data_IF_018121168174
#
_entry.id   IF_018121168174
#
_cell.length_a   1.000
_cell.length_b   1.000
_cell.length_c   1.000
_cell.angle_alpha   90.00
_cell.angle_beta   90.00
_cell.angle_gamma   90.00
#
_symmetry.space_group_name_H-M   'P 1'
#
loop_
_entity.id
_entity.type
_entity.pdbx_description
1 polymer ?
#
# COMPACT_ATOMS: atom_id res chain seq x y z
N UNK A 1 6.51 5.45 5.48
CA UNK A 1 5.65 6.68 5.00
C UNK A 1 5.20 7.94 5.83
N UNK A 2 5.41 9.12 5.46
CA UNK A 2 4.60 10.09 6.67
C UNK A 2 3.59 9.84 6.42
N UNK A 3 3.12 10.37 7.65
CA UNK A 3 1.21 10.41 8.18
C UNK A 3 0.67 11.16 6.78
N UNK A 4 -0.26 10.83 6.25
CA UNK A 4 -1.21 11.28 5.77
C UNK A 4 -1.53 13.14 6.03
N UNK A 5 -1.29 14.36 5.43
CA UNK A 5 -1.34 15.29 6.04
C UNK A 5 -2.88 15.88 6.35
N UNK A 6 -3.12 16.42 7.39
CA UNK A 6 -4.52 16.59 8.02
C UNK A 6 -5.28 18.07 7.07
N UNK A 7 -6.04 17.45 6.40
CA UNK A 7 -7.17 17.88 5.59
C UNK A 7 -7.27 18.15 4.86
N UNK A 8 -6.07 17.21 3.73
CA UNK A 8 -5.96 17.26 2.30
C UNK A 8 -6.70 16.58 1.74
N UNK A 9 -7.68 17.48 0.70
CA UNK A 9 -8.48 16.61 0.09
C UNK A 9 -8.13 15.46 -0.56
N UNK A 10 -9.28 14.38 -1.32
CA UNK A 10 -8.88 13.57 -2.08
C UNK A 10 -8.10 13.97 -3.24
N UNK A 11 -8.51 14.55 -4.09
CA UNK A 11 -7.81 15.27 -5.36
C UNK A 11 -6.42 15.72 -4.96
N UNK A 12 -6.37 16.23 -4.35
CA UNK A 12 -4.79 16.53 -3.24
C UNK A 12 -3.93 15.53 -3.43
N UNK A 13 -4.59 14.35 -2.79
CA UNK A 13 -4.08 12.97 -2.35
C UNK A 13 -3.71 12.48 -3.79
N UNK A 14 -4.87 12.72 -4.59
CA UNK A 14 -4.89 11.42 -5.77
C UNK A 14 -3.29 12.13 -6.88
N UNK A 15 -3.32 13.91 -6.92
CA UNK A 15 -2.33 14.28 -7.50
C UNK A 15 -1.41 14.02 -6.95
N UNK A 16 -0.59 13.70 -5.38
CA UNK A 16 0.43 14.07 -4.64
C UNK A 16 0.95 12.71 -4.73
N UNK A 17 -0.16 11.38 -4.99
CA UNK A 17 0.68 10.01 -5.34
C UNK A 17 0.66 9.78 -6.70
N UNK A 18 -0.01 10.35 -7.68
CA UNK A 18 0.23 10.12 -9.40
C UNK A 18 1.61 10.92 -9.58
N UNK A 19 2.30 12.44 -9.29
CA UNK A 19 3.46 12.36 -9.48
C UNK A 19 4.19 11.65 -9.00
N UNK A 20 4.29 10.63 -7.53
CA UNK A 20 5.25 10.12 -6.95
C UNK A 20 5.51 9.07 -7.80
N UNK A 21 4.11 8.51 -8.06
CA UNK A 21 4.65 6.84 -9.38
C UNK A 21 4.89 7.37 -10.63
N UNK A 22 4.56 8.60 -11.05
CA UNK A 22 5.33 8.98 -12.14
C UNK A 22 6.97 9.38 -12.38
N UNK A 23 7.05 10.31 -11.41
CA UNK A 23 8.97 10.32 -10.89
C UNK A 23 9.76 8.91 -11.04
N UNK A 24 9.10 7.96 -10.41
CA UNK A 24 9.88 6.70 -10.51
C UNK A 24 9.19 5.58 -11.72
N UNK A 25 8.63 6.44 -12.92
CA UNK A 25 8.62 5.60 -13.80
C UNK A 25 7.31 4.31 -13.50
N UNK A 26 6.39 4.23 -12.54
CA UNK A 26 5.79 2.98 -12.05
C UNK A 26 4.17 3.52 -12.70
N UNK A 27 3.93 4.22 -12.86
CA UNK A 27 2.47 4.69 -13.40
C UNK A 27 1.45 3.81 -13.79
N UNK A 28 2.16 2.74 -14.25
CA UNK A 28 1.66 1.42 -14.98
C UNK A 28 0.74 0.80 -13.86
N UNK A 29 1.65 0.67 -12.39
CA UNK A 29 1.01 -0.09 -11.19
C UNK A 29 -0.29 0.72 -10.59
N UNK A 30 -0.50 1.26 -11.25
CA UNK A 30 -2.11 2.02 -10.52
C UNK A 30 -3.35 1.81 -11.29
N UNK A 31 -3.37 0.77 -11.62
CA UNK A 31 -4.78 0.21 -12.16
C UNK A 31 -6.12 0.74 -12.19
N UNK A 32 -5.91 0.89 -10.45
CA UNK A 32 -7.48 1.24 -9.77
C UNK A 32 -7.15 2.10 -8.84
N UNK A 33 -7.31 3.10 -8.46
CA UNK A 33 -7.21 4.28 -7.54
C UNK A 33 -8.81 5.01 -6.90
N UNK A 34 -9.92 4.02 -7.19
CA UNK A 34 -11.23 4.03 -7.03
C UNK A 34 -11.63 4.65 -5.34
N UNK A 35 -10.74 3.68 -4.90
CA UNK A 35 -10.95 3.11 -3.12
C UNK A 35 -10.36 3.99 -2.40
N UNK A 36 -8.41 4.04 -3.19
CA UNK A 36 -7.65 4.91 -1.86
C UNK A 36 -6.07 5.18 -3.42
N UNK A 37 -6.00 6.32 -2.73
CA UNK A 37 -4.94 6.99 -3.99
C UNK A 37 -3.53 6.50 -4.37
N UNK A 38 -3.46 5.96 -3.02
CA UNK A 38 -2.18 4.72 -2.93
C UNK A 38 -2.27 3.59 -3.27
N UNK A 39 -3.75 2.82 -3.97
CA UNK A 39 -3.56 1.48 -4.76
C UNK A 39 -2.78 1.37 -5.95
N UNK A 40 -2.41 0.09 -5.71
CA UNK A 40 -1.36 0.08 -6.79
C UNK A 40 -1.14 -2.04 -6.93
N UNK A 41 -0.55 -2.13 -7.59
CA UNK A 41 -0.48 -3.58 -7.86
C UNK A 41 0.67 -3.43 -8.79
N UNK A 42 1.57 -4.43 -8.10
CA UNK A 42 3.09 -4.58 -8.50
C UNK A 42 2.76 -6.25 -9.17
N UNK A 43 4.18 -6.84 -10.32
CA UNK A 43 4.14 -8.12 -10.57
C UNK A 43 5.55 -8.44 -9.75
N UNK A 44 4.84 -8.28 -8.48
CA UNK A 44 5.74 -9.15 -6.88
C UNK A 44 5.00 -9.94 -6.60
N UNK A 45 5.99 -10.79 -5.63
CA UNK A 45 5.66 -11.71 -4.31
C UNK A 45 5.70 -10.74 -2.94
N UNK A 46 5.11 -9.90 -2.39
CA UNK A 46 5.21 -9.29 -1.01
C UNK A 46 5.32 -9.77 0.67
N UNK A 47 6.44 -9.42 0.84
CA UNK A 47 6.57 -9.79 2.42
C UNK A 47 6.32 -8.98 2.98
N UNK A 48 4.81 -8.59 3.42
CA UNK A 48 4.85 -7.27 4.67
C UNK A 48 4.61 -7.91 6.13
N UNK A 49 5.71 -7.89 7.01
CA UNK A 49 6.47 -8.54 8.37
C UNK A 49 6.39 -7.01 9.12
N UNK A 50 5.52 -7.16 9.88
CA UNK A 50 5.11 -6.30 10.93
C UNK A 50 5.54 -6.83 12.18
N UNK A 51 6.15 -5.47 12.58
CA UNK A 51 7.67 -5.55 13.58
C UNK A 51 6.98 -5.06 15.03
N UNK A 52 6.06 -3.85 15.11
CA UNK A 52 5.32 -3.35 16.31
C UNK A 52 4.05 -2.53 15.41
N UNK A 53 3.14 -2.19 16.59
CA UNK A 53 1.72 -1.94 15.98
C UNK A 53 0.90 -2.39 15.32
N UNK A 54 0.44 -1.81 14.39
CA UNK A 54 -1.26 -2.53 13.89
C UNK A 54 -1.36 -1.58 12.37
N UNK A 55 -1.79 -2.28 11.14
CA UNK A 55 -1.70 -1.93 9.63
C UNK A 55 -3.43 -2.45 9.41
N UNK A 56 -3.85 -1.91 8.88
CA UNK A 56 -5.64 -2.25 8.17
C UNK A 56 -4.89 -2.23 6.65
N UNK A 57 -5.34 -3.40 6.20
CA UNK A 57 -5.10 -3.14 4.31
C UNK A 57 -6.22 -3.25 3.77
N UNK A 58 -6.10 -1.94 2.39
CA UNK A 58 -7.45 -2.14 1.77
C UNK A 58 -7.26 -3.12 0.97
N UNK A 59 -8.00 -3.87 0.45
CA UNK A 59 -8.03 -4.79 -0.83
C UNK A 59 -8.93 -4.43 -1.89
N UNK A 60 -8.70 -4.69 -3.09
CA UNK A 60 -9.93 -4.86 -4.00
C UNK A 60 -11.38 -5.45 -3.59
N UNK A 61 -11.68 -6.26 -3.16
CA UNK A 61 -12.76 -6.76 -2.47
C UNK A 61 -13.05 -6.67 -1.29
N UNK A 62 -12.15 -6.27 -0.39
CA UNK A 62 -12.15 -6.61 1.46
C UNK A 62 -11.57 -5.82 1.68
N UNK A 63 -11.72 -5.58 3.10
CA UNK A 63 -10.71 -4.71 4.30
C UNK A 63 -10.27 -5.89 5.11
N UNK A 64 -8.66 -6.14 5.43
CA UNK A 64 -8.88 -6.94 6.53
C UNK A 64 -7.86 -6.46 7.89
N UNK A 65 -7.79 -6.39 8.79
CA UNK A 65 -6.97 -5.90 10.27
C UNK A 65 -6.05 -6.90 10.50
N UNK A 66 -4.92 -6.93 10.33
CA UNK A 66 -4.14 -7.90 11.33
C UNK A 66 -3.21 -7.42 12.18
N UNK A 67 -2.83 -8.16 13.41
CA UNK A 67 -2.00 -8.08 14.77
C UNK A 67 -0.55 -9.02 14.53
N UNK A 68 -0.27 -9.68 13.33
CA UNK A 68 0.56 -10.01 13.32
C UNK A 68 1.02 -11.19 11.60
N UNK A 69 2.47 -11.06 10.81
CA UNK A 69 3.06 -11.39 10.11
C UNK A 69 1.89 -11.89 9.01
N UNK A 70 2.45 -11.30 8.05
CA UNK A 70 1.54 -11.47 6.45
C UNK A 70 2.62 -11.92 5.31
N UNK A 71 2.14 -12.48 4.34
CA UNK A 71 2.55 -13.22 3.04
C UNK A 71 1.32 -12.58 2.06
N UNK A 72 1.71 -11.98 0.96
CA UNK A 72 1.09 -11.44 0.12
C UNK A 72 1.32 -11.54 -0.99
N UNK A 73 0.15 -11.92 -2.38
CA UNK A 73 0.37 -12.04 -3.76
C UNK A 73 -0.18 -10.70 -4.10
N UNK A 74 0.09 -9.95 -5.20
CA UNK A 74 -0.94 -9.30 -6.49
C UNK A 74 -2.16 -9.48 -6.13
N UNK A 75 -2.25 -7.95 -5.57
CA UNK A 75 -3.85 -8.01 -5.16
C UNK A 75 -3.63 -6.00 -5.11
N UNK A 76 -4.41 -5.49 -5.62
CA UNK A 76 -4.09 -3.52 -5.44
C UNK A 76 -4.02 -3.59 -4.16
N UNK A 77 -3.66 -2.84 -3.13
CA UNK A 77 -4.21 -2.07 -1.79
C UNK A 77 -3.27 -0.99 -1.56
N UNK A 78 -3.85 -0.39 -0.70
CA UNK A 78 -3.00 0.65 0.16
C UNK A 78 -3.52 0.58 1.76
N UNK A 79 -2.07 0.65 2.58
CA UNK A 79 -1.71 0.37 4.05
C UNK A 79 -2.56 2.03 4.48
N UNK A 80 -3.71 1.92 5.50
CA UNK A 80 -3.87 2.57 6.37
C UNK A 80 -3.59 2.66 7.55
N UNK A 81 -3.47 3.77 8.34
CA UNK A 81 -3.14 4.16 9.37
C UNK A 81 -4.76 3.78 10.77
N UNK A 82 -4.89 2.93 11.14
CA UNK A 82 -6.63 2.58 12.02
C UNK A 82 -6.31 3.99 13.18
N UNK A 83 -7.48 4.29 12.96
CA UNK A 83 -7.73 5.30 14.58
C UNK A 83 -7.77 4.09 15.81
N UNK A 84 -7.31 4.87 17.16
CA UNK A 84 -7.41 4.37 18.31
C UNK A 84 -5.87 2.91 17.97
N UNK A 85 -5.49 2.75 16.81
CA UNK A 85 -4.56 1.91 16.62
C UNK A 85 -3.45 2.54 16.62
N UNK A 86 -1.79 2.08 16.92
CA UNK A 86 -0.36 2.56 17.03
C UNK A 86 -0.01 2.38 15.41
N UNK A 87 0.60 3.71 15.07
CA UNK A 87 1.32 3.61 13.80
C UNK A 87 2.12 2.60 13.41
N UNK A 88 1.89 1.11 12.50
CA UNK A 88 2.44 0.09 12.03
C UNK A 88 3.98 -0.02 11.16
N UNK A 89 4.56 -0.49 12.40
CA UNK A 89 6.38 -0.33 11.80
C UNK A 89 5.91 -1.75 11.00
N UNK A 90 6.90 -1.98 9.90
CA UNK A 90 6.89 -3.31 9.17
C UNK A 90 8.23 -3.10 8.14
N UNK A 91 8.84 -4.22 7.73
CA UNK A 91 9.38 -4.77 6.61
C UNK A 91 8.49 -5.00 5.39
N UNK A 92 8.92 -4.48 4.43
CA UNK A 92 8.22 -5.00 3.19
C UNK A 92 9.26 -5.24 2.20
N UNK A 93 9.22 -6.39 1.84
CA UNK A 93 10.15 -7.13 0.70
C UNK A 93 9.08 -7.17 -0.18
N UNK A 94 9.58 -7.19 -1.60
CA UNK A 94 9.10 -7.19 -2.84
C UNK A 94 9.94 -7.77 -3.58
N UNK A 95 9.63 -9.45 -4.03
CA UNK A 95 10.41 -9.98 -5.02
C UNK A 95 9.48 -10.45 -6.60
N UNK A 96 10.38 -10.29 -7.89
CA UNK A 96 9.62 -10.54 -8.78
C UNK A 96 8.71 -11.99 -9.03
N UNK A 97 7.57 -11.26 -9.44
CA UNK A 97 6.69 -12.69 -9.57
C UNK A 97 7.31 -14.10 -10.35
N UNK A 98 8.11 -13.24 -11.37
CA UNK A 98 9.31 -14.23 -12.45
C UNK A 98 9.84 -14.35 -12.06
N UNK A 99 10.75 -15.48 -11.98
CA UNK A 99 12.02 -15.68 -11.56
C UNK A 99 12.72 -16.16 -13.58
N UNK A 100 13.63 -15.09 -13.53
CA UNK A 100 14.12 -15.39 -14.87
C UNK A 100 15.45 -16.23 -14.80
N UNK A 101 15.40 -17.30 -15.02
CA UNK A 101 16.97 -18.32 -15.14
C UNK A 101 17.82 -17.60 -16.28
#
# INVERSE_FOLDING_TARGET
MAPTPAGATREELEAGMAAAFEQIDATHERPDTTRHPGMHKTKTIDYIILLSGSVTLLLDDDEVSYNRLMLWFNVDQSCLGGGRYRIGFFIAVLIDSEIVE
#
